data_IF_403843240049
#
_entry.id   IF_403843240049
#
_cell.length_a   1.000
_cell.length_b   1.000
_cell.length_c   1.000
_cell.angle_alpha   90.00
_cell.angle_beta   90.00
_cell.angle_gamma   90.00
#
_symmetry.space_group_name_H-M   'P 1'
#
loop_
_entity.id
_entity.type
_entity.pdbx_description
1 polymer ?
#
# COMPACT_ATOMS: atom_id res chain seq x y z
N UNK A 1 -10.46 -1.84 -22.89
CA UNK A 1 -10.08 -0.55 -22.30
C UNK A 1 -10.82 -0.54 -20.57
N UNK A 2 -9.75 -1.04 -19.71
CA UNK A 2 -10.05 -0.81 -18.02
C UNK A 2 -10.65 0.09 -17.82
N UNK A 3 -11.89 0.34 -16.56
CA UNK A 3 -12.10 1.69 -16.62
C UNK A 3 -11.12 2.30 -15.87
N UNK A 4 -10.15 1.96 -15.12
CA UNK A 4 -9.29 3.03 -14.79
C UNK A 4 -8.28 3.31 -15.57
N UNK A 5 -7.96 2.80 -17.09
CA UNK A 5 -7.33 3.72 -17.46
C UNK A 5 -6.46 4.74 -18.04
N UNK A 6 -5.37 5.22 -17.30
CA UNK A 6 -5.47 6.50 -17.56
C UNK A 6 -5.30 7.12 -15.57
N UNK A 7 -5.27 6.38 -15.00
CA UNK A 7 -5.62 6.80 -13.54
C UNK A 7 -4.46 6.17 -13.01
N UNK A 8 -4.02 6.79 -11.44
CA UNK A 8 -2.90 6.19 -11.24
C UNK A 8 -3.00 6.25 -9.63
N UNK A 9 -2.64 4.33 -9.15
CA UNK A 9 -2.87 4.16 -7.54
C UNK A 9 -1.44 3.97 -7.03
N UNK A 10 -1.62 4.47 -5.60
CA UNK A 10 -0.76 4.08 -4.87
C UNK A 10 -1.23 2.66 -3.76
N UNK A 11 -0.41 1.96 -3.61
CA UNK A 11 -0.74 0.91 -2.73
C UNK A 11 0.30 0.56 -1.95
N UNK A 12 0.05 0.80 -0.87
CA UNK A 12 0.97 0.66 0.41
C UNK A 12 1.39 -1.13 0.85
N UNK A 13 2.01 -1.84 0.66
CA UNK A 13 2.46 -3.07 0.88
C UNK A 13 2.03 -4.17 -0.19
N UNK A 14 2.28 -3.21 -1.92
CA UNK A 14 2.08 -3.96 -2.82
C UNK A 14 3.01 -4.97 -3.92
N UNK A 15 4.14 -5.49 -2.42
CA UNK A 15 5.52 -6.04 -3.00
C UNK A 15 4.62 -7.57 -3.60
N UNK A 16 5.62 -7.95 -4.41
CA UNK A 16 4.81 -9.59 -5.34
C UNK A 16 4.76 -10.72 -4.01
N UNK A 17 3.57 -11.41 -4.32
CA UNK A 17 3.28 -12.31 -3.40
C UNK A 17 2.54 -13.18 -3.86
N UNK A 18 3.14 -14.32 -4.04
CA UNK A 18 2.47 -15.57 -4.69
C UNK A 18 2.72 -16.93 -3.84
N UNK A 19 1.38 -17.59 -4.00
CA UNK A 19 1.45 -18.85 -3.14
C UNK A 19 2.21 -20.03 -4.18
N UNK A 20 2.07 -21.50 -4.07
CA UNK A 20 2.56 -22.11 -4.69
C UNK A 20 1.58 -23.29 -5.96
N UNK A 21 0.40 -22.13 -5.69
CA UNK A 21 -0.72 -22.52 -6.93
C UNK A 21 -0.55 -21.64 -8.34
N UNK A 22 0.36 -20.47 -7.63
CA UNK A 22 0.44 -19.44 -8.37
C UNK A 22 -0.75 -18.43 -8.16
N UNK A 23 -1.56 -18.40 -6.78
CA UNK A 23 -2.36 -17.58 -6.49
C UNK A 23 -1.98 -16.04 -5.77
N UNK A 24 -2.75 -15.12 -5.52
CA UNK A 24 -1.91 -13.87 -4.92
C UNK A 24 -1.98 -14.42 -3.08
N UNK A 25 -0.50 -14.20 -2.82
CA UNK A 25 -0.31 -14.43 -1.66
C UNK A 25 -0.57 -13.58 -0.63
N UNK A 26 -0.84 -12.17 -0.96
CA UNK A 26 -0.92 -11.21 0.08
C UNK A 26 -2.36 -10.00 -0.85
N UNK A 27 -2.70 -9.58 0.10
CA UNK A 27 -4.20 -8.70 -0.08
C UNK A 27 -3.35 -7.21 -1.12
N UNK A 28 -2.38 -6.74 -0.86
CA UNK A 28 -1.81 -5.32 -1.32
C UNK A 28 -1.69 -5.72 -2.90
N UNK A 29 -0.98 -7.09 -2.98
CA UNK A 29 -0.26 -7.88 -4.63
C UNK A 29 -1.50 -8.11 -5.29
N UNK A 30 -2.94 -8.72 -4.80
CA UNK A 30 -4.31 -8.80 -5.10
C UNK A 30 -4.71 -7.50 -5.51
N UNK A 31 -4.72 -6.83 -5.10
CA UNK A 31 -5.19 -5.63 -5.23
C UNK A 31 -4.27 -5.00 -6.47
N UNK A 32 -3.25 -4.59 -6.43
CA UNK A 32 -2.40 -4.27 -7.74
C UNK A 32 -2.65 -4.89 -8.99
N UNK A 33 -2.67 -6.46 -8.88
CA UNK A 33 -3.00 -7.28 -10.01
C UNK A 33 -4.49 -6.77 -10.47
N UNK A 34 -5.42 -6.50 -9.94
CA UNK A 34 -6.93 -5.95 -10.11
C UNK A 34 -6.70 -4.92 -10.70
N UNK A 35 -6.04 -3.85 -9.63
CA UNK A 35 -5.97 -2.63 -10.97
C UNK A 35 -5.27 -2.27 -12.30
N UNK A 36 -4.01 -3.24 -11.97
CA UNK A 36 -3.60 -3.45 -13.44
C UNK A 36 -4.54 -4.34 -14.79
N UNK A 37 -5.30 -5.58 -14.36
CA UNK A 37 -6.30 -5.37 -15.21
C UNK A 37 -7.33 -4.29 -15.74
N UNK A 38 -7.20 -3.58 -15.24
CA UNK A 38 -8.56 -2.46 -15.75
C UNK A 38 -7.48 -1.26 -16.06
N UNK A 39 -6.03 -1.52 -16.32
CA UNK A 39 -5.34 -0.44 -16.79
C UNK A 39 -4.92 0.66 -15.98
N UNK A 40 -4.97 0.83 -14.54
CA UNK A 40 -4.28 1.70 -14.01
C UNK A 40 -2.91 1.74 -13.83
N UNK A 41 -2.35 2.48 -13.93
CA UNK A 41 -0.69 2.65 -13.55
C UNK A 41 -0.36 2.80 -12.24
N UNK A 42 0.61 2.51 -11.27
CA UNK A 42 0.44 1.78 -10.27
C UNK A 42 1.78 2.25 -9.29
N UNK A 43 2.05 3.26 -8.04
CA UNK A 43 2.85 3.05 -7.42
C UNK A 43 2.91 2.07 -6.06
N UNK A 44 3.73 0.76 -6.17
CA UNK A 44 3.79 0.14 -5.43
C UNK A 44 5.04 0.25 -4.05
N UNK A 45 4.73 0.57 -2.48
CA UNK A 45 5.40 0.10 -2.12
C UNK A 45 5.59 -0.64 -0.87
N UNK A 46 6.73 -0.61 -0.19
CA UNK A 46 7.21 -1.76 0.83
C UNK A 46 8.55 -1.71 1.00
N UNK A 47 9.14 -2.68 2.20
CA UNK A 47 10.04 -2.90 2.70
C UNK A 47 10.74 -3.42 1.84
N UNK A 48 10.99 -4.28 0.79
CA UNK A 48 11.47 -5.53 0.20
C UNK A 48 11.45 -4.97 -1.14
N UNK A 49 12.71 -4.48 -1.42
CA UNK A 49 12.51 -4.12 -3.05
C UNK A 49 12.61 -5.22 -3.68
N UNK A 50 13.22 -6.56 -3.58
CA UNK A 50 13.07 -7.46 -4.75
C UNK A 50 11.78 -7.54 -5.21
N UNK A 51 10.96 -7.47 -4.08
CA UNK A 51 9.76 -7.97 -4.43
C UNK A 51 9.00 -6.84 -4.92
N UNK A 52 8.93 -5.82 -4.74
CA UNK A 52 8.84 -4.48 -5.48
C UNK A 52 9.07 -4.75 -7.24
N UNK A 53 10.49 -4.89 -7.13
CA UNK A 53 10.95 -5.02 -8.72
C UNK A 53 10.26 -6.19 -9.42
N UNK A 54 9.95 -7.43 -9.08
CA UNK A 54 9.16 -8.55 -9.18
C UNK A 54 7.86 -8.09 -9.76
N UNK A 55 7.31 -7.53 -8.70
CA UNK A 55 5.72 -7.23 -8.77
C UNK A 55 5.82 -5.92 -10.07
N UNK A 56 6.50 -5.52 -10.59
CA UNK A 56 6.46 -4.07 -11.27
C UNK A 56 6.83 -4.93 -13.03
N UNK A 57 7.92 -5.63 -12.86
CA UNK A 57 8.13 -6.35 -13.86
C UNK A 57 6.92 -7.43 -14.52
N UNK A 58 6.51 -7.91 -13.36
CA UNK A 58 5.30 -9.34 -13.83
C UNK A 58 4.04 -8.21 -13.85
N UNK A 59 4.01 -6.96 -13.65
CA UNK A 59 2.31 -6.24 -13.88
C UNK A 59 2.35 -5.52 -15.27
N UNK A 60 3.48 -5.00 -15.11
CA UNK A 60 4.17 -4.47 -16.72
C UNK A 60 4.05 -5.33 -17.80
N UNK A 61 4.46 -6.07 -17.68
CA UNK A 61 4.68 -7.36 -18.80
C UNK A 61 3.39 -7.60 -18.69
N UNK A 62 2.57 -8.02 -17.75
CA UNK A 62 1.17 -8.78 -18.13
C UNK A 62 0.24 -7.67 -19.02
N UNK A 63 0.11 -6.43 -18.27
CA UNK A 63 -1.42 -5.59 -18.64
C UNK A 63 -0.66 -4.22 -19.22
N UNK A 64 0.69 -4.11 -19.34
CA UNK A 64 0.91 -3.11 -20.21
C UNK A 64 0.62 -1.90 -19.87
N UNK A 65 0.63 -1.88 -18.52
CA UNK A 65 0.36 -0.61 -17.56
C UNK A 65 2.18 0.16 -17.15
N UNK A 66 2.16 0.82 -16.52
CA UNK A 66 3.22 1.49 -15.62
C UNK A 66 3.02 1.34 -14.48
N UNK A 67 4.30 0.90 -13.66
CA UNK A 67 4.58 0.52 -12.22
C UNK A 67 6.19 1.70 -11.89
N UNK A 68 5.58 2.51 -10.63
CA UNK A 68 6.93 2.48 -9.94
C UNK A 68 7.14 1.83 -8.71
N UNK A 69 8.15 1.31 -8.32
CA UNK A 69 8.63 0.24 -7.35
C UNK A 69 9.20 1.55 -6.18
N UNK A 70 8.65 1.83 -5.32
CA UNK A 70 9.48 2.32 -4.04
C UNK A 70 9.04 1.84 -3.05
N UNK A 71 10.77 2.05 -2.20
CA UNK A 71 11.17 1.39 -0.96
C UNK A 71 10.49 2.32 0.01
N UNK A 72 9.69 2.03 0.94
CA UNK A 72 8.95 2.79 2.02
C UNK A 72 8.72 2.02 3.18
N UNK A 73 9.02 2.64 4.37
CA UNK A 73 8.46 1.43 5.45
C UNK A 73 7.29 2.51 6.09
N UNK A 74 6.37 2.01 6.44
CA UNK A 74 5.17 1.88 6.94
C UNK A 74 5.68 2.51 8.77
N UNK A 75 6.48 1.91 8.81
CA UNK A 75 7.10 1.87 10.06
C UNK A 75 8.21 2.51 10.62
N UNK A 76 8.15 3.32 9.63
CA UNK A 76 9.78 4.74 9.33
C UNK A 76 9.56 5.68 11.35
N UNK A 77 8.76 5.58 11.88
CA UNK A 77 8.43 6.17 13.13
C UNK A 77 8.19 7.24 13.15
N UNK A 78 9.46 8.60 13.63
CA UNK A 78 9.31 9.72 13.26
C UNK A 78 9.68 10.20 11.95
N UNK A 79 10.17 9.37 11.27
CA UNK A 79 10.52 9.26 9.80
C UNK A 79 9.62 9.17 8.77
N UNK A 80 8.78 8.60 9.47
CA UNK A 80 7.14 8.74 8.44
C UNK A 80 6.72 9.62 7.49
N UNK A 81 6.58 10.44 8.32
CA UNK A 81 6.10 11.91 7.09
C UNK A 81 6.99 12.24 5.90
N UNK A 82 8.54 12.13 6.53
CA UNK A 82 9.70 12.41 5.18
C UNK A 82 9.53 11.31 4.07
N UNK A 83 9.12 10.22 4.34
CA UNK A 83 8.81 8.73 3.74
C UNK A 83 7.97 8.60 2.93
N UNK A 84 6.40 9.40 3.36
CA UNK A 84 5.28 9.46 2.91
C UNK A 84 5.64 10.64 1.72
N UNK A 85 6.07 11.68 2.23
CA UNK A 85 6.15 12.51 1.10
C UNK A 85 7.20 12.16 -0.28
N UNK A 86 8.03 11.75 0.10
CA UNK A 86 9.26 10.85 -0.64
C UNK A 86 8.40 10.23 -1.94
N UNK A 87 7.65 9.41 -1.44
CA UNK A 87 6.50 8.52 -1.93
C UNK A 87 5.69 9.28 -2.85
N UNK A 88 5.14 10.26 -2.24
CA UNK A 88 4.08 11.28 -3.33
C UNK A 88 4.87 12.22 -4.46
N UNK A 89 5.92 12.67 -3.51
CA UNK A 89 7.23 13.39 -4.75
C UNK A 89 6.84 12.64 -5.92
N UNK A 90 7.57 11.52 -5.83
CA UNK A 90 8.02 10.60 -6.71
C UNK A 90 6.99 10.08 -7.54
N UNK A 91 6.01 9.73 -7.26
CA UNK A 91 4.25 9.54 -7.81
C UNK A 91 4.24 10.66 -8.78
N UNK A 92 4.18 12.18 -8.12
CA UNK A 92 3.52 13.10 -8.89
C UNK A 92 4.25 13.27 -9.82
N UNK A 93 5.80 13.06 -9.95
CA UNK A 93 7.11 13.45 -10.79
C UNK A 93 6.99 12.45 -12.04
N UNK A 94 6.45 11.12 -11.72
CA UNK A 94 6.34 9.66 -12.91
C UNK A 94 5.04 10.15 -13.15
N UNK A 95 3.73 10.56 -12.46
CA UNK A 95 2.26 10.61 -13.18
C UNK A 95 1.64 11.53 -13.55
N UNK A 96 2.27 12.63 -12.97
CA UNK A 96 1.54 14.18 -12.79
C UNK A 96 0.34 13.86 -11.85
N UNK A 97 -0.83 13.05 -11.83
CA UNK A 97 -1.85 12.68 -10.73
C UNK A 97 -1.68 11.60 -9.60
N UNK A 98 -2.52 11.38 -8.61
CA UNK A 98 -2.70 10.24 -7.76
C UNK A 98 -4.59 10.82 -8.19
N UNK A 99 -4.61 9.45 -8.42
CA UNK A 99 -6.27 8.96 -8.32
C UNK A 99 -7.13 8.22 -6.84
N UNK A 100 -6.68 7.90 -6.34
CA UNK A 100 -6.46 5.87 -5.99
C UNK A 100 -5.49 6.07 -4.56
N UNK A 101 -5.46 6.42 -3.66
CA UNK A 101 -4.97 5.97 -2.33
C UNK A 101 -5.23 4.44 -1.66
N UNK A 102 -4.61 3.71 -1.76
CA UNK A 102 -5.01 2.42 -0.41
C UNK A 102 -3.73 2.36 0.17
N UNK A 103 -4.24 2.88 1.61
CA UNK A 103 -3.32 2.43 2.85
C UNK A 103 -3.70 0.77 3.31
N UNK A 104 -2.87 -0.10 2.61
CA UNK A 104 -3.12 -1.46 3.44
C UNK A 104 -1.81 -2.00 4.22
N UNK A 105 -0.89 -1.14 4.12
CA UNK A 105 0.26 -2.18 4.61
C UNK A 105 0.07 -1.36 6.14
N UNK A 106 0.42 -2.19 7.16
CA UNK A 106 0.48 -2.58 8.83
C UNK A 106 1.49 -3.51 9.47
N UNK A 107 1.99 -3.69 10.29
CA UNK A 107 2.39 -4.23 11.13
C UNK A 107 2.00 -4.10 12.44
N UNK A 108 2.24 -5.52 12.79
CA UNK A 108 1.74 -5.80 14.23
C UNK A 108 2.31 -6.95 15.11
N UNK A 109 2.21 -7.26 16.18
CA UNK A 109 3.00 -7.98 16.83
C UNK A 109 1.89 -9.14 17.09
N UNK A 110 1.39 -9.98 15.62
CA UNK A 110 0.80 -11.12 16.34
C UNK A 110 1.02 -11.77 16.94
N UNK A 111 -0.23 -12.93 18.23
CA UNK A 111 0.10 -13.49 18.88
C UNK A 111 0.23 -13.32 20.27
N UNK A 112 0.60 -11.85 20.49
CA UNK A 112 0.48 -11.97 21.83
C UNK A 112 -0.43 -11.15 22.49
N UNK A 113 -0.83 -11.90 23.98
CA UNK A 113 -1.80 -11.35 24.70
C UNK A 113 -1.29 -10.11 25.09
N UNK A 114 -2.35 -9.03 25.58
CA UNK A 114 -2.42 -8.05 25.87
C UNK A 114 -1.52 -7.63 27.54
N UNK A 115 -1.25 -8.65 27.51
CA UNK A 115 -0.93 -8.62 29.13
C UNK A 115 0.75 -8.72 28.95
N UNK A 116 1.16 -8.91 28.22
CA UNK A 116 2.53 -9.49 27.64
C UNK A 116 3.12 -8.33 26.68
N UNK A 117 2.07 -7.44 26.10
CA UNK A 117 2.47 -6.46 24.80
C UNK A 117 3.05 -5.32 25.20
N UNK A 118 4.15 -5.42 24.68
CA UNK A 118 4.99 -3.76 25.20
C UNK A 118 5.14 -2.82 24.29
N UNK A 119 5.36 -1.65 24.94
CA UNK A 119 5.16 -0.39 24.00
C UNK A 119 5.55 -0.83 22.85
N UNK A 120 6.70 -0.72 22.69
CA UNK A 120 7.27 -0.89 21.45
C UNK A 120 6.58 -1.58 20.59
N UNK A 121 6.09 -3.17 20.79
CA UNK A 121 4.86 -3.41 20.00
C UNK A 121 3.42 -2.75 19.78
N UNK A 122 3.30 -1.62 20.75
CA UNK A 122 2.01 -0.78 20.66
C UNK A 122 2.31 -0.29 19.72
N UNK A 123 3.28 0.76 19.39
CA UNK A 123 4.09 1.70 18.80
C UNK A 123 4.46 1.22 17.17
N UNK A 124 4.57 -0.04 17.29
CA UNK A 124 5.16 -0.50 15.91
C UNK A 124 3.10 -0.45 15.27
N UNK A 125 2.78 -0.83 15.69
CA UNK A 125 0.59 -1.28 15.18
C UNK A 125 0.58 0.37 14.73
N UNK A 126 0.51 1.37 16.16
CA UNK A 126 0.45 2.73 15.52
C UNK A 126 0.77 3.39 14.75
N UNK A 127 2.40 3.68 14.58
CA UNK A 127 2.95 3.82 13.62
C UNK A 127 2.36 3.63 12.12
N UNK A 128 2.72 1.89 12.11
CA UNK A 128 2.39 1.77 10.83
C UNK A 128 0.87 1.67 10.34
N UNK A 129 -0.08 1.42 10.98
CA UNK A 129 -1.26 1.02 10.75
C UNK A 129 -1.94 2.84 10.74
N UNK A 130 -1.82 3.72 11.74
CA UNK A 130 -2.32 5.12 12.44
C UNK A 130 -1.44 6.38 11.75
N UNK A 131 -0.40 6.64 11.59
CA UNK A 131 -0.04 7.60 11.18
C UNK A 131 0.67 7.86 9.93
N UNK A 132 1.37 6.36 9.54
CA UNK A 132 1.44 6.27 7.99
C UNK A 132 0.13 6.54 7.40
N UNK A 133 -0.53 5.62 7.72
CA UNK A 133 -2.27 6.13 7.01
C UNK A 133 -2.52 7.58 7.14
N UNK A 134 -2.36 8.08 8.16
CA UNK A 134 -2.78 9.62 8.00
C UNK A 134 -1.62 10.50 7.15
N UNK A 135 -0.59 10.03 7.50
CA UNK A 135 0.47 11.26 6.33
C UNK A 135 0.48 11.03 4.50
N UNK A 136 -0.01 9.69 4.59
CA UNK A 136 -0.17 9.28 3.49
C UNK A 136 -1.66 10.06 2.73
N UNK A 137 -2.83 10.20 3.27
CA UNK A 137 -3.81 11.00 3.47
C UNK A 137 -3.76 12.64 3.10
N UNK A 138 -3.18 12.73 4.14
CA UNK A 138 -2.70 14.72 4.45
C UNK A 138 -1.82 14.39 2.80
N UNK A 139 -0.78 13.84 2.75
CA UNK A 139 0.16 14.59 1.27
C UNK A 139 -0.62 14.30 -0.14
N UNK A 140 -1.36 12.98 0.01
CA UNK A 140 -2.28 12.95 -1.09
C UNK A 140 -3.25 13.87 -1.59
N UNK A 141 -3.50 14.41 -0.41
CA UNK A 141 -4.88 15.46 -0.57
C UNK A 141 -5.46 16.10 -1.50
N UNK A 142 -4.28 16.55 -1.83
CA UNK A 142 -4.03 18.16 -2.67
C UNK A 142 -4.46 17.58 -4.59
N UNK A 143 -4.01 15.90 -4.70
CA UNK A 143 -4.13 15.24 -6.00
C UNK A 143 -5.23 14.83 -5.84
N UNK A 144 -5.75 14.29 -5.27
CA UNK A 144 -6.82 13.71 -5.10
C UNK A 144 -7.77 14.83 -4.93
N UNK A 145 -7.97 15.40 -4.33
CA UNK A 145 -8.94 16.61 -4.56
C UNK A 145 -9.18 16.74 -6.17
N UNK A 146 -8.04 17.36 -7.00
CA UNK A 146 -7.96 17.73 -8.04
C UNK A 146 -8.94 16.81 -9.00
N UNK A 147 -8.15 15.28 -8.70
CA UNK A 147 -9.02 14.21 -9.46
C UNK A 147 -10.76 13.72 -9.24
N UNK A 148 -10.88 14.36 -7.97
CA UNK A 148 -12.37 13.93 -7.44
C UNK A 148 -12.14 12.17 -7.00
N UNK A 149 -11.32 11.94 -6.81
CA UNK A 149 -10.40 10.38 -6.68
C UNK A 149 -10.56 10.14 -4.96
N UNK A 150 -10.33 8.59 -4.52
CA UNK A 150 -10.60 8.08 -3.47
C UNK A 150 -9.60 7.39 -2.82
N UNK A 151 -10.00 7.24 -1.36
CA UNK A 151 -8.82 6.94 -0.50
C UNK A 151 -9.51 5.52 -0.21
N UNK A 152 -8.86 3.96 0.17
CA UNK A 152 -9.30 3.21 1.01
C UNK A 152 -8.17 2.68 2.01
N UNK A 153 -8.70 2.36 3.33
CA UNK A 153 -8.08 1.78 4.32
C UNK A 153 -8.61 0.97 4.60
N UNK A 154 -7.76 -0.19 4.61
CA UNK A 154 -7.44 -1.24 5.30
C UNK A 154 -7.82 -1.25 6.81
N UNK A 155 -8.98 -1.75 7.52
CA UNK A 155 -8.94 -2.05 8.97
C UNK A 155 -9.54 -3.66 9.15
N UNK A 156 -8.95 -4.13 9.91
CA UNK A 156 -9.51 -5.56 10.53
C UNK A 156 -9.95 -5.43 11.68
N UNK A 157 -11.64 -6.51 11.57
CA UNK A 157 -12.28 -6.18 12.54
C UNK A 157 -12.04 -7.87 12.98
N UNK A 158 -11.49 -7.81 14.34
CA UNK A 158 -11.24 -8.54 14.65
C UNK A 158 -12.61 -9.22 15.53
N UNK A 159 -13.73 -9.69 15.14
CA UNK A 159 -14.77 -10.42 15.45
C UNK A 159 -13.97 -12.08 16.28
N UNK A 160 -13.81 -11.41 17.47
CA UNK A 160 -13.51 -12.87 17.85
C UNK A 160 -14.73 -13.61 17.86
N UNK A 161 -14.49 -14.63 17.63
CA UNK A 161 -15.52 -15.98 17.78
C UNK A 161 -15.69 -16.12 19.05
N UNK A 162 -16.29 -15.63 19.99
CA UNK A 162 -16.71 -15.89 21.36
C UNK A 162 -17.96 -17.25 21.13
N UNK A 163 -16.41 -18.42 21.08
CA UNK A 163 -17.64 -19.09 21.41
C UNK A 163 -17.15 -20.59 20.63
N UNK A 164 -16.06 -21.28 20.96
CA UNK A 164 -15.88 -23.12 20.92
C UNK A 164 -15.28 -23.51 22.29
#
# INVERSE_FOLDING_TARGET
MGFLTGKTAIITGGGRAVLSDGSCGSIGYGIATAYAKEGANLVLTGRNVKKLEDAKAELESKYGIKVLAVQADVNAGADNESVVKNVVEQTVKEFGRIDVLINNAQASASGVTIADHTTAQFDLAIYSGLYAAFYYMQACYPYLKETKGSVINFARSEERRVGK
#
